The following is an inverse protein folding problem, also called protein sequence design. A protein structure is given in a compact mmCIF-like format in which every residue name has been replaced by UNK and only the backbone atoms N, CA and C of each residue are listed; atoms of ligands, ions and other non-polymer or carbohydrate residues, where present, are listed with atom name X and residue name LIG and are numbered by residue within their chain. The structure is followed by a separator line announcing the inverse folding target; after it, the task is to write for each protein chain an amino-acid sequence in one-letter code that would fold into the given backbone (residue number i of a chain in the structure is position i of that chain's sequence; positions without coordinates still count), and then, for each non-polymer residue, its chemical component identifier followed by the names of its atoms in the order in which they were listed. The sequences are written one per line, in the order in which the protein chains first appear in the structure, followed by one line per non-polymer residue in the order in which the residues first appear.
data_IF_025877054353
#
_entry.id   IF_025877054353
#
_cell.length_a   1.000
_cell.length_b   1.000
_cell.length_c   1.000
_cell.angle_alpha   90.00
_cell.angle_beta   90.00
_cell.angle_gamma   90.00
#
_symmetry.space_group_name_H-M   'P 1'
#
loop_
_entity.id
_entity.type
_entity.pdbx_description
1 polymer ?
#
# COMPACT_ATOMS: atom_id res chain seq x y z
N UNK A 1 -11.28 13.48 -8.57
CA UNK A 1 -12.26 12.28 -8.59
C UNK A 1 -11.65 11.35 -7.34
N UNK A 2 -12.90 11.11 -6.56
CA UNK A 2 -12.54 9.86 -5.83
C UNK A 2 -12.62 8.95 -6.34
N UNK A 3 -12.03 7.86 -5.26
CA UNK A 3 -11.99 6.41 -5.43
C UNK A 3 -13.45 6.08 -5.50
N UNK A 4 -13.42 4.25 -6.29
CA UNK A 4 -14.53 3.60 -5.95
C UNK A 4 -15.09 3.57 -4.82
N UNK A 5 -15.96 3.23 -4.27
CA UNK A 5 -16.84 2.74 -3.12
C UNK A 5 -16.63 1.43 -2.57
N UNK A 6 -16.10 0.53 -3.64
CA UNK A 6 -15.82 -0.88 -3.22
C UNK A 6 -14.22 -0.90 -2.58
N UNK A 7 -13.79 0.27 -3.06
CA UNK A 7 -12.15 0.06 -1.85
C UNK A 7 -12.38 -0.01 -0.90
N UNK A 8 -13.30 0.94 -0.14
CA UNK A 8 -13.68 1.12 1.53
C UNK A 8 -13.14 0.45 2.14
N UNK A 9 -13.26 -1.10 2.03
CA UNK A 9 -12.68 -1.86 2.74
C UNK A 9 -11.10 -1.91 2.99
N UNK A 10 -10.51 -1.23 2.23
CA UNK A 10 -8.94 -1.03 2.22
C UNK A 10 -8.95 0.05 2.72
N UNK A 11 -9.50 1.24 3.25
CA UNK A 11 -9.50 2.12 3.85
C UNK A 11 -10.68 2.77 4.73
N UNK A 12 -10.98 1.93 6.28
CA UNK A 12 -11.50 2.14 7.04
C UNK A 12 -11.96 3.26 7.98
N UNK A 13 -10.69 4.54 7.77
CA UNK A 13 -10.55 5.97 8.67
C UNK A 13 -10.56 6.76 7.35
N UNK A 14 -11.32 6.55 6.19
CA UNK A 14 -10.39 7.67 5.08
C UNK A 14 -12.15 7.70 4.10
N UNK A 15 -12.59 8.95 3.90
CA UNK A 15 -13.63 9.17 3.06
C UNK A 15 -13.04 9.37 1.54
N UNK A 16 -13.41 8.10 1.02
CA UNK A 16 -13.16 7.75 -0.38
C UNK A 16 -13.32 8.91 -1.60
N UNK A 17 -14.29 10.06 -1.36
CA UNK A 17 -14.32 11.21 -2.32
C UNK A 17 -13.27 12.18 -2.12
N UNK A 18 -12.17 12.58 -0.60
CA UNK A 18 -11.52 13.42 -0.58
C UNK A 18 -10.19 12.61 -0.91
N UNK A 19 -10.21 11.48 -1.43
CA UNK A 19 -8.76 10.90 -2.53
C UNK A 19 -8.36 11.10 -3.21
N UNK A 20 -7.60 11.82 -3.92
CA UNK A 20 -7.39 11.67 -5.32
C UNK A 20 -5.74 10.61 -5.57
N UNK A 21 -6.49 10.04 -6.60
CA UNK A 21 -5.58 9.11 -8.05
C UNK A 21 -4.22 9.29 -7.93
N UNK A 22 -3.72 10.29 -8.18
CA UNK A 22 -2.78 11.04 -8.40
C UNK A 22 -1.50 11.26 -7.21
N UNK A 23 -2.57 12.52 -6.33
CA UNK A 23 -1.99 13.16 -5.22
C UNK A 23 -1.59 11.77 -3.75
N UNK A 24 -2.15 11.15 -3.80
CA UNK A 24 -2.82 10.36 -2.89
C UNK A 24 -1.89 9.09 -3.36
N UNK A 25 -1.40 8.59 -4.37
CA UNK A 25 -0.81 7.28 -5.15
C UNK A 25 -0.46 6.61 -4.17
N UNK A 26 0.86 6.97 -3.41
CA UNK A 26 1.59 5.78 -2.22
C UNK A 26 0.35 5.77 -1.38
N UNK A 27 -0.47 6.27 -0.93
CA UNK A 27 -1.45 6.00 0.39
C UNK A 27 -2.12 4.96 0.07
N UNK A 28 -2.75 5.37 -1.29
CA UNK A 28 -3.76 3.89 -2.41
C UNK A 28 -2.74 2.74 -2.45
N UNK A 29 -1.55 2.70 -3.31
CA UNK A 29 -1.02 1.64 -3.05
C UNK A 29 -0.74 0.65 -1.71
N UNK A 30 -0.11 1.81 -1.03
CA UNK A 30 -0.29 0.64 -0.01
C UNK A 30 -1.22 0.21 1.36
N UNK A 31 -2.26 0.77 1.09
CA UNK A 31 -3.65 0.32 1.94
C UNK A 31 -4.07 -0.90 0.86
N UNK A 32 -3.87 -0.59 -0.17
CA UNK A 32 -5.06 -1.92 -1.45
C UNK A 32 -3.78 -3.10 -1.09
N UNK A 33 -2.23 -3.27 -1.29
CA UNK A 33 -1.60 -4.08 -0.94
C UNK A 33 -1.76 -4.82 0.23
N UNK A 34 -2.00 -4.03 1.40
CA UNK A 34 -2.04 -4.18 2.71
C UNK A 34 -3.39 -4.98 3.16
N UNK A 35 -4.81 -4.63 2.39
CA UNK A 35 -5.91 -4.69 2.49
C UNK A 35 -6.89 -5.70 1.46
N UNK A 36 -6.59 -5.07 1.00
CA UNK A 36 -7.30 -5.46 -0.53
C UNK A 36 -7.37 -6.68 -1.15
N UNK A 37 -8.46 -7.77 -1.60
CA UNK A 37 -8.37 -8.77 -2.42
C UNK A 37 -8.27 -8.55 -3.38
N UNK A 38 -8.91 -10.15 -4.51
CA UNK A 38 -8.34 -9.83 -5.46
C UNK A 38 -8.73 -8.75 -6.60
N UNK A 39 -10.27 -8.73 -5.94
CA UNK A 39 -10.84 -6.96 -6.65
C UNK A 39 -10.05 -5.85 -6.92
N UNK A 40 -9.94 -5.62 -5.66
CA UNK A 40 -9.14 -4.36 -5.13
C UNK A 40 -7.24 -4.53 -5.90
N UNK A 41 -6.60 -5.24 -5.93
CA UNK A 41 -5.65 -5.53 -6.44
C UNK A 41 -5.72 -5.65 -7.90
N UNK A 42 -6.93 -6.23 -8.79
CA UNK A 42 -7.18 -5.41 -9.94
C UNK A 42 -7.37 -4.26 -10.33
N UNK A 43 -7.94 -3.85 -9.68
CA UNK A 43 -8.24 -2.10 -10.05
C UNK A 43 -7.10 -1.29 -9.11
N UNK A 44 -5.73 -1.98 -8.88
CA UNK A 44 -4.63 -1.40 -8.88
C UNK A 44 -3.97 -1.30 -9.80
N UNK A 45 -4.00 -2.50 -10.67
CA UNK A 45 -3.11 -2.70 -11.54
C UNK A 45 -3.72 -1.63 -12.95
N UNK A 46 -4.97 -1.79 -12.74
CA UNK A 46 -5.77 -1.24 -13.86
C UNK A 46 -5.38 0.57 -13.30
N UNK A 47 -4.87 1.02 -12.47
CA UNK A 47 -4.98 2.27 -12.03
C UNK A 47 -3.56 2.56 -12.14
N UNK A 48 -2.53 2.13 -11.47
CA UNK A 48 -1.39 1.95 -11.53
C UNK A 48 0.02 1.11 -12.16
N UNK A 49 0.78 1.93 -12.99
CA UNK A 49 1.65 0.65 -13.85
C UNK A 49 2.85 0.24 -12.63
N UNK A 50 3.11 -1.46 -13.07
CA UNK A 50 4.17 -1.91 -12.24
C UNK A 50 5.41 -1.16 -11.46
N UNK A 51 5.65 -0.50 -12.40
CA UNK A 51 7.06 0.43 -11.83
C UNK A 51 6.83 1.43 -10.81
N UNK A 52 5.26 2.00 -10.97
CA UNK A 52 4.82 2.84 -9.70
C UNK A 52 4.40 1.98 -8.93
N UNK A 53 3.64 0.81 -8.89
CA UNK A 53 4.03 -0.29 -7.27
C UNK A 53 4.92 -0.44 -6.72
N UNK A 54 6.08 -0.75 -7.35
CA UNK A 54 7.24 -1.39 -7.38
C UNK A 54 7.88 0.06 -6.26
N UNK A 55 8.08 1.16 -7.05
CA UNK A 55 8.59 2.31 -6.03
C UNK A 55 7.84 2.91 -5.14
N UNK A 56 6.68 2.56 -4.76
CA UNK A 56 6.41 2.26 -3.49
C UNK A 56 7.01 1.30 -2.62
N UNK A 57 6.54 0.37 -2.92
CA UNK A 57 7.43 -1.39 -2.41
C UNK A 57 8.79 -0.61 -2.12
N UNK A 58 9.80 -0.05 -2.73
CA UNK A 58 10.61 0.22 -2.51
C UNK A 58 11.38 1.60 -1.76
N UNK A 59 9.99 2.20 -1.11
CA UNK A 59 10.48 3.30 -0.32
C UNK A 59 8.62 3.03 0.33
N UNK A 60 8.50 2.28 1.17
CA UNK A 60 7.55 2.31 1.59
C UNK A 60 7.09 3.22 2.86
N UNK A 61 6.30 3.50 3.19
CA UNK A 61 5.42 4.47 3.78
C UNK A 61 5.86 4.06 5.54
N UNK A 62 6.60 4.67 6.21
CA UNK A 62 7.03 4.70 7.84
C UNK A 62 5.17 4.03 8.47
N UNK A 63 5.67 3.06 9.32
CA UNK A 63 4.76 2.74 10.30
C UNK A 63 3.04 2.42 9.42
N UNK A 64 3.09 1.92 8.10
CA UNK A 64 2.26 1.61 7.12
C UNK A 64 1.71 -0.26 6.87
N UNK A 65 2.68 -0.69 7.07
CA UNK A 65 2.68 -2.31 6.43
C UNK A 65 2.46 -3.24 7.39
N UNK A 66 1.63 -3.99 7.19
CA UNK A 66 1.25 -5.40 7.73
C UNK A 66 3.03 -5.87 7.27
N UNK A 67 4.04 -6.52 8.40
CA UNK A 67 5.26 -7.61 7.97
C UNK A 67 4.99 -8.47 7.03
N UNK A 68 4.12 -9.41 7.16
CA UNK A 68 4.13 -10.29 6.03
C UNK A 68 3.86 -9.93 5.01
N UNK A 69 2.59 -8.80 4.81
CA UNK A 69 2.50 -8.20 3.09
C UNK A 69 3.64 -7.53 3.02
N UNK A 70 4.21 -6.61 3.46
CA UNK A 70 5.50 -5.83 3.18
C UNK A 70 6.86 -6.97 2.41
N UNK A 71 6.97 -8.07 3.28
CA UNK A 71 7.60 -9.21 2.60
C UNK A 71 7.36 -9.99 1.46
N UNK A 72 5.90 -10.01 1.69
CA UNK A 72 5.78 -10.70 0.38
C UNK A 72 5.74 -9.69 -0.93
N UNK A 73 5.69 -8.27 -1.12
CA UNK A 73 5.40 -7.98 -2.11
C UNK A 73 7.06 -7.38 -2.12
N UNK A 74 7.78 -7.30 -1.56
CA UNK A 74 9.68 -7.63 -1.70
C UNK A 74 9.99 -8.83 -2.62
N UNK A 75 9.80 -10.00 -2.05
CA UNK A 75 10.14 -11.11 -2.67
C UNK A 75 9.16 -11.23 -4.08
N UNK A 76 7.91 -11.04 -4.25
CA UNK A 76 7.67 -11.09 -5.99
C UNK A 76 8.18 -9.81 -6.72
N UNK A 77 8.52 -8.83 -6.23
CA UNK A 77 9.42 -7.54 -7.07
C UNK A 77 10.61 -7.47 -6.89
N UNK A 78 11.25 -8.70 -6.59
CA UNK A 78 12.99 -8.97 -5.84
C UNK A 78 13.33 -7.96 -5.65
N UNK A 79 13.40 -7.02 -4.56
CA UNK A 79 13.48 -5.56 -3.93
C UNK A 79 13.95 -5.80 -2.50
N UNK A 80 15.27 -5.70 -2.49
CA UNK A 80 15.99 -5.68 -1.40
C UNK A 80 15.73 -4.29 -0.69
N UNK A 81 15.20 -4.35 0.72
CA UNK A 81 15.38 -3.43 1.77
C UNK A 81 15.94 -3.68 2.79
N UNK A 82 16.92 -2.94 3.90
CA UNK A 82 17.92 -2.48 4.87
C UNK A 82 16.99 -2.33 5.77
N UNK A 83 17.34 -3.31 7.23
CA UNK A 83 16.90 -3.82 8.40
C UNK A 83 16.17 -2.49 8.93
N UNK A 84 16.62 -1.67 8.43
CA UNK A 84 16.25 -0.05 9.71
C UNK A 84 14.69 0.40 8.42
N UNK A 85 15.49 0.71 7.22
CA UNK A 85 13.89 0.84 6.64
C UNK A 85 12.90 0.38 6.52
N UNK A 86 12.97 -1.38 6.85
CA UNK A 86 11.77 -2.36 7.00
C UNK A 86 11.30 -2.05 8.17
N UNK A 87 12.24 -2.37 9.14
CA UNK A 87 11.74 -1.84 10.80
C UNK A 87 10.30 -0.70 10.59
N UNK A 88 11.28 0.76 9.89
CA UNK A 88 10.36 1.72 10.28
C UNK A 88 9.11 1.74 9.49
N UNK A 89 9.42 0.57 8.73
CA UNK A 89 7.51 0.55 7.44
C UNK A 89 6.50 -0.24 8.05
N UNK A 90 7.28 -0.72 8.56
CA UNK A 90 6.21 -1.80 9.55
C UNK A 90 6.03 -1.52 10.74
N UNK A 91 4.15 -1.72 10.80
CA UNK A 91 3.24 -1.13 11.88
C UNK A 91 3.79 -1.70 13.26
N UNK A 92 4.59 -1.23 14.13
CA UNK A 92 4.68 -1.53 15.59
C UNK A 92 3.52 -1.56 16.78
N UNK A 93 2.66 -2.40 16.76
CA UNK A 93 1.70 -2.84 17.79
C UNK A 93 2.07 -2.48 19.21
N UNK A 94 3.70 -3.10 19.82
CA UNK A 94 4.07 -3.09 21.21
C UNK A 94 4.49 -1.44 21.46
N UNK A 95 3.97 -0.64 20.74
CA UNK A 95 4.41 0.50 21.21
C UNK A 95 3.31 1.33 21.93
N UNK A 96 2.26 0.52 22.35
CA UNK A 96 0.87 0.86 23.01
C UNK A 96 0.64 0.78 24.56
#
# INVERSE_FOLDING_TARGET
MGLPEFLQSCFPSYDLNSLDKRKDKKLIITQVLNYGTEKETEWLWENYSKKEVEEVIRFPTSGMWTQSVLLYWLKIFDVKLDQNNFNKAVINLNSI
#
